data_IF_902578822590
#
_entry.id   IF_902578822590
#
_cell.length_a   1.000
_cell.length_b   1.000
_cell.length_c   1.000
_cell.angle_alpha   90.00
_cell.angle_beta   90.00
_cell.angle_gamma   90.00
#
_symmetry.space_group_name_H-M   'P 1'
#
loop_
_entity.id
_entity.type
_entity.pdbx_description
1 polymer ?
#
# COMPACT_ATOMS: atom_id res chain seq x y z
N UNK A 1 -11.26 -0.71 -7.31
CA UNK A 1 -9.78 -1.26 -7.53
C UNK A 1 -9.30 -1.98 -8.48
N UNK A 2 -9.92 -3.49 -9.10
CA UNK A 2 -9.63 -4.55 -9.80
C UNK A 2 -9.79 -3.98 -11.29
N UNK A 3 -9.46 -2.22 -11.71
CA UNK A 3 -8.88 -2.01 -13.18
C UNK A 3 -7.75 -1.04 -12.80
N UNK A 4 -7.60 -0.37 -11.90
CA UNK A 4 -7.12 0.68 -11.21
C UNK A 4 -5.37 0.50 -11.40
N UNK A 5 -4.20 1.04 -12.04
CA UNK A 5 -2.71 1.08 -11.82
C UNK A 5 -2.28 1.73 -10.92
N UNK A 6 -2.98 2.80 -10.15
CA UNK A 6 -2.31 3.27 -8.78
C UNK A 6 -3.47 3.97 -8.00
N UNK A 7 -3.42 3.54 -6.56
CA UNK A 7 -4.45 4.39 -5.88
C UNK A 7 -3.89 5.44 -5.28
N UNK A 8 -4.52 6.73 -4.74
CA UNK A 8 -4.12 7.71 -4.43
C UNK A 8 -5.23 8.13 -2.90
N UNK A 9 -4.79 7.77 -1.71
CA UNK A 9 -5.85 7.67 -0.28
C UNK A 9 -4.83 8.31 0.57
N UNK A 10 -5.84 8.29 1.82
CA UNK A 10 -5.25 8.59 3.00
C UNK A 10 -5.07 6.80 3.31
N UNK A 11 -3.65 6.44 4.00
CA UNK A 11 -3.09 5.53 4.74
C UNK A 11 -3.89 4.86 6.11
N UNK A 12 -5.76 5.03 5.64
CA UNK A 12 -6.45 3.74 6.54
C UNK A 12 -6.16 2.41 6.36
N UNK A 13 -6.56 2.07 7.35
CA UNK A 13 -5.86 0.00 7.24
C UNK A 13 -6.62 -0.61 6.71
N UNK A 14 -8.04 -0.64 6.40
CA UNK A 14 -8.73 -1.67 5.11
C UNK A 14 -8.48 -1.27 4.22
N UNK A 15 -8.82 0.39 3.50
CA UNK A 15 -8.20 0.13 2.18
C UNK A 15 -6.64 -0.06 1.90
N UNK A 16 -5.94 0.27 2.24
CA UNK A 16 -4.55 -0.45 2.52
C UNK A 16 -4.54 -1.84 2.26
N UNK A 17 -5.04 -2.23 3.38
CA UNK A 17 -4.89 -3.94 3.11
C UNK A 17 -5.67 -4.73 1.83
N UNK A 18 -6.65 -3.48 1.27
CA UNK A 18 -7.57 -4.18 -0.30
C UNK A 18 -6.27 -3.84 -1.34
N UNK A 19 -5.91 -2.98 -1.16
CA UNK A 19 -5.02 -2.54 -2.29
C UNK A 19 -3.61 -3.63 -2.17
N UNK A 20 -2.97 -3.80 -1.60
CA UNK A 20 -2.01 -4.76 -0.76
C UNK A 20 -2.28 -6.36 -1.41
N UNK A 21 -3.76 -6.79 -1.15
CA UNK A 21 -4.32 -7.85 -1.87
C UNK A 21 -4.63 -8.07 -3.10
N UNK A 22 -4.87 -6.91 -3.88
CA UNK A 22 -5.04 -6.46 -4.99
C UNK A 22 -3.39 -6.26 -5.84
N UNK A 23 -2.72 -6.37 -5.19
CA UNK A 23 -0.77 -5.97 -6.10
C UNK A 23 -1.08 -4.69 -6.63
N UNK A 24 -1.70 -3.58 -5.79
CA UNK A 24 -2.07 -2.09 -6.44
C UNK A 24 -1.50 -1.18 -5.89
N UNK A 25 -0.10 -0.31 -6.12
CA UNK A 25 0.65 0.49 -5.89
C UNK A 25 -0.07 1.38 -5.04
N UNK A 26 0.40 2.20 -4.41
CA UNK A 26 -0.39 3.34 -3.65
C UNK A 26 0.51 4.60 -3.48
N UNK A 27 0.24 5.60 -3.83
CA UNK A 27 -0.03 7.08 -3.33
C UNK A 27 -0.46 7.64 -1.73
N UNK A 28 0.25 7.56 -0.67
CA UNK A 28 -0.65 8.25 0.19
C UNK A 28 -0.17 9.63 0.73
N UNK A 29 -1.32 9.80 0.99
CA UNK A 29 -1.75 11.67 1.60
C UNK A 29 -2.34 11.59 2.85
N UNK A 30 -2.07 13.06 3.49
CA UNK A 30 -3.30 13.44 5.15
C UNK A 30 -3.12 12.64 5.74
N UNK A 31 -1.78 11.69 5.98
CA UNK A 31 -2.04 10.46 7.22
C UNK A 31 -2.08 11.85 8.57
N UNK A 32 -2.58 10.95 9.63
CA UNK A 32 -3.47 11.48 11.10
C UNK A 32 -2.97 11.28 11.46
N UNK A 33 -1.71 11.76 12.97
CA UNK A 33 -1.06 11.33 13.75
C UNK A 33 -1.74 10.31 14.63
N UNK A 34 -0.93 9.22 15.05
CA UNK A 34 -0.81 7.69 15.18
C UNK A 34 -1.09 6.79 14.19
N UNK A 35 -2.28 5.99 14.07
CA UNK A 35 -2.40 3.95 13.26
C UNK A 35 -2.38 4.65 11.60
N UNK A 36 -3.11 5.91 11.41
CA UNK A 36 -2.41 6.00 10.19
C UNK A 36 -1.03 6.44 9.13
N UNK A 37 -0.50 7.49 10.21
CA UNK A 37 0.95 7.38 10.06
C UNK A 37 2.10 6.25 10.48
N UNK A 38 1.56 5.45 11.56
CA UNK A 38 2.11 3.79 11.42
C UNK A 38 2.10 3.45 10.08
N UNK A 39 1.06 2.93 9.38
CA UNK A 39 0.84 2.21 8.42
C UNK A 39 1.71 3.53 7.01
N UNK A 40 1.27 4.36 7.14
CA UNK A 40 2.10 4.94 6.20
C UNK A 40 3.64 4.96 6.05
N UNK A 41 3.96 4.73 7.15
CA UNK A 41 5.46 4.30 7.19
C UNK A 41 5.97 2.98 6.51
N UNK A 42 4.91 2.09 7.77
CA UNK A 42 5.19 1.04 7.27
C UNK A 42 5.06 0.42 5.61
N UNK A 43 4.09 0.77 4.99
CA UNK A 43 4.09 0.69 3.60
C UNK A 43 5.24 1.38 2.61
N UNK A 44 5.43 2.68 3.01
CA UNK A 44 6.67 3.08 2.47
C UNK A 44 7.77 2.11 2.75
N UNK A 45 8.33 1.86 3.21
CA UNK A 45 9.36 0.83 4.00
C UNK A 45 9.38 -0.41 3.13
N UNK A 46 7.90 -0.71 3.16
CA UNK A 46 7.53 -2.10 2.44
C UNK A 46 7.06 -2.07 0.53
N UNK A 47 7.93 -0.43 0.39
CA UNK A 47 8.04 0.30 -1.34
C UNK A 47 6.76 -0.14 -1.59
N UNK A 48 5.96 -0.56 -1.51
CA UNK A 48 4.58 -0.82 -2.07
C UNK A 48 4.11 0.79 -2.10
N UNK A 49 4.19 1.52 -1.44
CA UNK A 49 3.79 2.99 -1.23
C UNK A 49 4.60 4.12 -0.91
N UNK A 50 4.46 5.15 -1.88
CA UNK A 50 5.10 6.49 -1.40
C UNK A 50 3.82 7.69 -0.72
N UNK A 51 4.20 7.76 0.45
CA UNK A 51 3.94 8.95 1.58
C UNK A 51 4.23 10.52 1.38
N UNK A 52 3.78 10.95 0.52
CA UNK A 52 4.02 12.41 0.22
C UNK A 52 2.92 13.56 0.35
N UNK A 53 3.75 14.61 0.70
CA UNK A 53 3.05 16.25 0.57
C UNK A 53 2.07 16.44 -0.19
N UNK A 54 1.25 17.65 -0.17
CA UNK A 54 0.36 17.71 -1.31
C UNK A 54 1.23 18.23 -2.60
N UNK A 55 2.38 19.03 -1.82
CA UNK A 55 3.10 19.84 -3.12
C UNK A 55 3.77 18.87 -4.45
N UNK A 56 3.80 17.19 -3.47
CA UNK A 56 4.82 16.51 -4.00
C UNK A 56 3.86 15.18 -5.23
N UNK A 57 2.41 15.14 -4.78
CA UNK A 57 1.58 14.26 -5.43
C UNK A 57 1.53 14.15 -6.85
N UNK A 58 1.59 15.22 -7.44
CA UNK A 58 1.14 15.15 -8.87
C UNK A 58 2.36 14.85 -9.65
N UNK A 59 3.96 15.10 -8.96
CA UNK A 59 4.91 14.38 -9.53
C UNK A 59 4.75 13.39 -9.21
N UNK A 60 4.61 12.81 -8.02
CA UNK A 60 4.79 11.65 -7.29
C UNK A 60 3.95 10.68 -8.09
N UNK A 61 2.71 10.95 -8.60
CA UNK A 61 1.57 10.03 -9.60
C UNK A 61 1.96 10.44 -11.11
N UNK A 62 2.56 11.20 -11.68
CA UNK A 62 3.06 11.35 -12.68
C UNK A 62 4.08 10.14 -12.89
N UNK A 63 5.33 10.62 -11.64
CA UNK A 63 6.10 9.61 -12.12
C UNK A 63 6.51 8.18 -11.80
N UNK A 64 5.50 7.14 -11.47
CA UNK A 64 4.85 6.52 -11.26
C UNK A 64 4.32 5.73 -12.42
N UNK A 65 3.16 6.34 -12.99
CA UNK A 65 2.37 6.52 -14.17
C UNK A 65 3.00 6.39 -15.41
N UNK A 66 4.08 6.96 -15.75
CA UNK A 66 4.85 7.22 -16.52
C UNK A 66 6.41 5.81 -16.34
N UNK A 67 6.36 5.53 -15.11
CA UNK A 67 7.47 4.62 -14.95
C UNK A 67 6.73 3.12 -14.96
N UNK A 68 6.80 2.41 -15.96
CA UNK A 68 6.03 1.12 -15.74
C UNK A 68 6.38 -0.14 -15.06
N UNK A 69 8.35 0.10 -15.04
CA UNK A 69 9.38 -0.55 -14.10
C UNK A 69 9.46 -0.55 -12.75
N UNK A 70 9.05 0.80 -12.20
CA UNK A 70 8.60 1.16 -11.23
C UNK A 70 7.32 0.77 -10.59
N UNK A 71 6.39 0.91 -11.39
CA UNK A 71 5.16 0.60 -11.22
C UNK A 71 4.86 -0.98 -10.61
N UNK A 72 5.50 -1.29 -11.55
CA UNK A 72 5.33 -2.91 -11.48
C UNK A 72 6.28 -3.36 -10.44
N UNK A 73 7.91 -2.66 -10.04
CA UNK A 73 8.36 -3.02 -8.79
C UNK A 73 7.50 -2.89 -7.52
N UNK A 74 6.68 -1.53 -7.95
CA UNK A 74 5.55 -1.92 -6.66
C UNK A 74 4.85 -2.41 -6.05
N UNK A 75 4.11 -2.96 -7.38
CA UNK A 75 3.10 -3.97 -7.34
C UNK A 75 3.61 -5.30 -6.70
N UNK A 76 4.57 -6.04 -7.28
CA UNK A 76 5.05 -6.98 -6.39
C UNK A 76 5.23 -6.90 -5.56
N UNK A 77 5.67 -5.74 -5.05
CA UNK A 77 6.19 -5.26 -3.18
C UNK A 77 5.05 -5.15 -2.26
N UNK A 78 3.53 -5.06 -3.19
CA UNK A 78 1.99 -5.29 -2.51
C UNK A 78 1.97 -6.89 -2.02
N UNK A 79 2.68 -7.73 -2.75
CA UNK A 79 2.10 -8.85 -3.05
C UNK A 79 2.92 -10.15 -2.45
N UNK A 80 3.58 -9.46 -1.43
CA UNK A 80 4.69 -10.35 -0.18
C UNK A 80 3.94 -10.35 0.91
N UNK A 81 2.56 -10.29 1.05
CA UNK A 81 1.88 -10.44 2.26
C UNK A 81 1.85 -12.03 2.75
N UNK A 82 1.33 -13.02 4.21
CA UNK A 82 1.07 -14.09 4.63
C UNK A 82 -0.32 -14.54 3.74
N UNK A 83 -0.58 -14.98 3.01
CA UNK A 83 -1.39 -15.61 2.51
C UNK A 83 -1.76 -16.48 3.61
N UNK A 84 -3.43 -16.57 4.42
CA UNK A 84 -3.66 -17.21 5.25
C UNK A 84 -3.45 -17.41 6.66
N UNK A 85 -3.43 -15.91 6.70
CA UNK A 85 -3.48 -15.68 8.29
C UNK A 85 -4.31 -16.09 8.97
N UNK A 86 -5.84 -15.88 8.39
CA UNK A 86 -6.58 -16.23 9.08
C UNK A 86 -6.81 -17.81 9.68
N UNK A 87 -6.27 -18.35 9.01
CA UNK A 87 -6.03 -20.02 9.35
C UNK A 87 -5.07 -20.01 10.27
N UNK A 88 -3.60 -19.64 10.20
CA UNK A 88 -2.83 -19.24 10.92
C UNK A 88 -2.84 -19.25 12.44
N UNK A 89 -3.98 -18.41 12.75
CA UNK A 89 -3.99 -17.67 13.90
C UNK A 89 -5.28 -18.61 14.77
N UNK A 90 -5.90 -19.67 13.79
CA UNK A 90 -6.91 -20.62 14.46
C UNK A 90 -6.11 -21.53 14.82
N UNK A 91 -4.99 -22.08 14.06
CA UNK A 91 -4.02 -22.92 14.37
C UNK A 91 -3.14 -22.82 15.91
N UNK A 92 -2.79 -21.44 15.99
CA UNK A 92 -2.05 -20.80 17.21
C UNK A 92 -3.38 -20.88 18.43
N UNK A 93 -3.97 -20.60 18.35
CA UNK A 93 -5.40 -20.51 19.69
C UNK A 93 -6.22 -21.65 19.60
N UNK A 94 -6.07 -22.63 18.81
CA UNK A 94 -6.67 -23.79 19.18
C UNK A 94 -6.17 -25.36 18.43
N UNK A 95 -4.73 -25.21 18.71
CA UNK A 95 -4.18 -26.36 18.41
C UNK A 95 -3.21 -26.58 19.67
#
# INVERSE_FOLDING_TARGET
>A
MAQSDLLVTKPGALTCTEALTMNLPMVLVNALPGQERANAIHLQEQHCACWVNRSELVESVSGILRNPQKRDAMAKACGDGPMHSSEEIVKILYG
#
